data_IF_382300711479
#
_entry.id   IF_382300711479
#
_cell.length_a   1.000
_cell.length_b   1.000
_cell.length_c   1.000
_cell.angle_alpha   90.00
_cell.angle_beta   90.00
_cell.angle_gamma   90.00
#
_symmetry.space_group_name_H-M   'P 1'
#
loop_
_entity.id
_entity.type
_entity.pdbx_description
1 polymer ?
#
# COMPACT_ATOMS: atom_id res chain seq x y z
N UNK A 1 -29.11 -4.47 8.36
CA UNK A 1 -28.45 -3.35 9.10
C UNK A 1 -27.62 -2.32 7.79
N UNK A 2 -28.35 -2.15 6.46
CA UNK A 2 -27.40 -2.17 5.62
C UNK A 2 -27.12 -0.14 5.60
N UNK A 3 -25.95 -0.09 5.58
CA UNK A 3 -25.85 1.45 6.19
C UNK A 3 -25.57 2.27 5.34
N UNK A 4 -26.17 3.73 6.03
CA UNK A 4 -25.65 4.85 5.33
C UNK A 4 -25.72 5.65 3.81
N UNK A 5 -24.61 4.31 3.22
CA UNK A 5 -23.98 4.72 2.57
C UNK A 5 -24.77 4.21 1.48
N UNK A 6 -25.61 3.11 1.60
CA UNK A 6 -26.55 2.49 0.22
C UNK A 6 -27.53 3.87 0.47
N UNK A 7 -28.30 4.24 1.42
CA UNK A 7 -28.73 5.57 1.14
C UNK A 7 -28.78 6.41 0.77
N UNK A 8 -26.97 7.19 0.69
CA UNK A 8 -26.72 8.26 0.22
C UNK A 8 -26.86 7.98 -1.11
N UNK A 9 -25.90 7.29 -1.77
CA UNK A 9 -25.77 6.39 -2.91
C UNK A 9 -26.95 6.30 -3.67
N UNK A 10 -28.36 6.06 -2.82
CA UNK A 10 -29.33 5.88 -3.85
C UNK A 10 -30.07 7.48 -3.78
N UNK A 11 -29.98 8.16 -2.55
CA UNK A 11 -30.24 9.31 -2.73
C UNK A 11 -29.54 10.30 -3.92
N UNK A 12 -28.47 10.20 -3.85
CA UNK A 12 -27.89 10.96 -5.13
C UNK A 12 -28.22 10.54 -6.35
N UNK A 13 -27.84 8.93 -6.96
CA UNK A 13 -28.68 8.67 -8.07
C UNK A 13 -30.01 9.29 -7.88
N UNK A 14 -31.21 9.09 -7.21
CA UNK A 14 -32.08 10.03 -7.94
C UNK A 14 -32.01 10.87 -7.60
N UNK A 15 -31.45 12.11 -6.83
CA UNK A 15 -31.37 13.49 -7.70
C UNK A 15 -30.97 13.96 -8.68
N UNK A 16 -30.38 12.93 -9.47
CA UNK A 16 -29.88 13.14 -10.84
C UNK A 16 -28.57 13.77 -11.18
N UNK A 17 -27.81 13.97 -10.05
CA UNK A 17 -26.23 14.18 -9.91
C UNK A 17 -25.25 13.26 -10.57
N UNK A 18 -25.65 11.86 -11.10
CA UNK A 18 -25.11 10.81 -11.60
C UNK A 18 -23.67 11.32 -12.40
N UNK A 19 -24.10 11.90 -13.18
CA UNK A 19 -22.67 12.97 -13.89
C UNK A 19 -21.53 13.42 -12.84
N UNK A 20 -21.41 13.71 -11.72
CA UNK A 20 -21.17 13.93 -10.52
C UNK A 20 -20.73 12.44 -9.60
N UNK A 21 -21.17 12.04 -9.00
CA UNK A 21 -20.72 10.58 -8.72
C UNK A 21 -19.84 9.34 -9.76
N UNK A 22 -20.41 9.27 -11.08
CA UNK A 22 -19.32 8.90 -12.22
C UNK A 22 -17.81 9.72 -12.17
N UNK A 23 -17.98 10.84 -12.45
CA UNK A 23 -16.61 11.62 -12.28
C UNK A 23 -15.66 11.17 -10.98
N UNK A 24 -16.42 11.18 -10.14
CA UNK A 24 -15.90 11.22 -8.72
C UNK A 24 -15.17 9.73 -8.74
N UNK A 25 -16.36 8.18 -8.97
CA UNK A 25 -15.96 6.81 -9.53
C UNK A 25 -14.83 6.54 -10.32
N UNK A 26 -14.62 7.50 -11.31
CA UNK A 26 -13.63 7.81 -12.27
C UNK A 26 -11.82 7.76 -11.74
N UNK A 27 -12.35 9.13 -10.98
CA UNK A 27 -11.01 9.76 -10.34
C UNK A 27 -10.64 8.63 -8.93
N UNK A 28 -11.69 8.06 -8.16
CA UNK A 28 -11.18 7.17 -7.75
C UNK A 28 -10.69 6.02 -8.29
N UNK A 29 -11.06 5.39 -9.10
CA UNK A 29 -10.90 4.10 -9.74
C UNK A 29 -8.98 4.66 -10.57
N UNK A 30 -9.01 5.65 -10.45
CA UNK A 30 -7.56 5.85 -11.64
C UNK A 30 -6.83 5.86 -10.13
N UNK A 31 -6.73 6.33 -9.26
CA UNK A 31 -6.08 6.53 -7.84
C UNK A 31 -5.79 5.28 -7.67
N UNK A 32 -6.78 4.18 -7.80
CA UNK A 32 -6.29 3.10 -7.25
C UNK A 32 -5.15 2.35 -8.28
N UNK A 33 -5.79 2.47 -9.76
CA UNK A 33 -4.88 2.13 -10.55
C UNK A 33 -3.44 2.61 -10.26
N UNK A 34 -2.86 3.46 -9.72
CA UNK A 34 -1.48 4.19 -9.71
C UNK A 34 -1.21 3.71 -8.59
N UNK A 35 -2.01 3.15 -7.94
CA UNK A 35 -1.42 2.04 -5.78
C UNK A 35 -0.99 1.06 -7.30
N UNK A 36 -1.90 0.61 -7.74
CA UNK A 36 -1.46 -0.92 -8.29
C UNK A 36 0.01 -1.01 -9.37
N UNK A 37 0.44 0.18 -9.96
CA UNK A 37 0.86 0.21 -10.41
C UNK A 37 2.33 0.61 -10.11
N UNK A 38 2.48 1.27 -9.01
CA UNK A 38 3.42 1.68 -7.72
C UNK A 38 3.77 -0.34 -6.94
N UNK A 39 2.68 -1.04 -6.47
CA UNK A 39 3.14 -2.18 -6.25
C UNK A 39 3.58 -3.06 -7.20
N UNK A 40 3.25 -2.94 -8.57
CA UNK A 40 4.37 -3.85 -9.58
C UNK A 40 5.51 -3.51 -9.94
N UNK A 41 6.05 -1.77 -9.61
CA UNK A 41 6.87 -1.37 -9.77
C UNK A 41 7.94 -1.86 -8.12
N UNK A 42 7.64 -1.80 -7.66
CA UNK A 42 8.09 -2.31 -6.30
C UNK A 42 8.10 -3.61 -6.04
N UNK A 43 7.44 -4.55 -6.35
CA UNK A 43 7.38 -5.90 -6.69
C UNK A 43 8.48 -5.96 -7.25
N UNK A 44 8.57 -6.12 -8.57
CA UNK A 44 9.61 -6.35 -9.12
C UNK A 44 10.99 -6.02 -9.45
N UNK A 45 11.19 -4.90 -8.40
CA UNK A 45 12.82 -4.19 -7.77
C UNK A 45 13.10 -5.31 -7.01
N UNK A 46 12.10 -6.10 -6.10
CA UNK A 46 12.31 -6.86 -5.27
C UNK A 46 12.42 -8.77 -6.12
N UNK A 47 11.86 -8.38 -6.89
CA UNK A 47 11.72 -9.89 -7.89
C UNK A 47 13.28 -9.64 -8.88
N UNK A 48 13.97 -8.57 -8.83
CA UNK A 48 15.21 -8.51 -9.80
C UNK A 48 16.11 -8.90 -8.62
N UNK A 49 15.91 -8.37 -7.10
CA UNK A 49 16.88 -8.61 -6.36
C UNK A 49 17.04 -10.33 -6.04
N UNK A 50 15.93 -10.76 -6.12
CA UNK A 50 15.67 -12.15 -5.51
C UNK A 50 16.49 -13.19 -6.82
N UNK A 51 16.19 -12.46 -8.37
CA UNK A 51 16.96 -13.35 -9.12
C UNK A 51 18.31 -13.12 -9.26
N UNK A 52 18.97 -11.91 -8.33
CA UNK A 52 20.15 -11.90 -8.74
C UNK A 52 20.98 -12.64 -7.60
N UNK A 53 20.61 -12.73 -6.25
CA UNK A 53 20.92 -13.36 -4.87
C UNK A 53 20.84 -14.78 -5.27
N UNK A 54 19.50 -15.30 -5.64
CA UNK A 54 19.82 -16.48 -6.42
C UNK A 54 20.53 -17.72 -7.57
N UNK A 55 21.27 -16.22 -8.21
CA UNK A 55 22.35 -17.04 -9.03
C UNK A 55 23.43 -16.57 -8.55
N UNK A 56 24.15 -15.60 -7.41
CA UNK A 56 25.37 -15.85 -6.82
C UNK A 56 25.41 -15.99 -5.33
N UNK A 57 24.93 -16.30 -4.63
CA UNK A 57 25.51 -16.85 -3.27
C UNK A 57 24.57 -18.20 -3.07
N UNK A 58 25.37 -18.86 -1.68
CA UNK A 58 24.81 -19.95 -1.07
C UNK A 58 23.79 -19.99 -0.26
N UNK A 59 22.83 -18.41 -0.37
CA UNK A 59 21.83 -18.50 0.20
C UNK A 59 20.82 -17.50 -0.33
N UNK A 60 19.71 -17.02 -0.66
CA UNK A 60 18.76 -16.86 -0.96
C UNK A 60 18.14 -15.59 0.03
N UNK A 61 18.69 -14.08 0.16
CA UNK A 61 18.08 -13.35 1.32
C UNK A 61 16.21 -13.56 1.08
N UNK A 62 15.75 -13.83 -0.30
CA UNK A 62 14.14 -13.44 -0.28
C UNK A 62 13.62 -14.89 -0.01
N UNK A 63 12.47 -14.99 0.63
CA UNK A 63 11.53 -16.50 0.93
C UNK A 63 10.83 -16.12 0.20
N UNK A 64 9.42 -15.03 0.39
CA UNK A 64 8.28 -14.67 -0.28
C UNK A 64 7.58 -13.31 -0.60
N UNK A 65 7.76 -12.95 -1.37
CA UNK A 65 7.14 -11.07 -1.95
C UNK A 65 5.38 -11.45 -1.78
N UNK A 66 4.97 -10.86 -1.19
CA UNK A 66 3.56 -10.86 -0.81
C UNK A 66 3.05 -9.23 -1.42
N UNK A 67 1.76 -8.56 -2.14
CA UNK A 67 1.57 -7.84 -2.34
C UNK A 67 0.00 -7.79 -2.02
N UNK A 68 -0.62 -6.24 -1.29
CA UNK A 68 -1.82 -6.30 -1.31
C UNK A 68 -1.89 -4.45 -2.01
N UNK A 69 -3.06 -4.66 -1.93
CA UNK A 69 -3.78 -3.36 -2.79
C UNK A 69 -5.13 -2.76 -1.21
N UNK A 70 -5.19 -2.13 -0.58
CA UNK A 70 -6.46 -1.94 0.15
C UNK A 70 -7.25 -1.83 -0.43
N UNK A 71 -8.64 -2.69 0.13
CA UNK A 71 -10.05 -2.19 -0.31
C UNK A 71 -10.27 -0.81 0.15
N UNK A 72 -11.19 -0.45 -1.24
CA UNK A 72 -11.94 0.86 -0.71
C UNK A 72 -12.94 0.78 0.63
N UNK A 73 -13.33 -0.09 1.02
CA UNK A 73 -14.25 -0.30 2.34
C UNK A 73 -13.23 0.22 3.38
N UNK A 74 -11.71 -0.90 3.38
CA UNK A 74 -10.66 -0.59 4.65
C UNK A 74 -10.23 0.74 4.60
N UNK A 75 -10.08 1.43 2.97
CA UNK A 75 -9.60 2.91 3.13
C UNK A 75 -10.55 3.98 3.83
N UNK A 76 -11.81 3.82 3.22
CA UNK A 76 -12.73 4.73 4.18
C UNK A 76 -13.09 4.08 5.22
N UNK A 77 -13.08 3.23 6.08
CA UNK A 77 -12.61 3.31 7.78
C UNK A 77 -11.76 3.64 8.34
N UNK A 78 -10.44 3.23 7.61
CA UNK A 78 -9.49 4.23 8.45
C UNK A 78 -9.35 5.60 7.97
N UNK A 79 -10.28 6.19 7.06
CA UNK A 79 -10.06 7.48 6.98
C UNK A 79 -11.18 8.59 8.42
N UNK A 80 -12.24 7.11 8.01
CA UNK A 80 -13.48 7.44 9.46
C UNK A 80 -12.56 7.81 10.59
N UNK A 81 -11.97 6.52 11.09
CA UNK A 81 -11.39 5.77 12.16
C UNK A 81 -10.41 7.09 12.74
N UNK A 82 -9.87 7.76 12.02
CA UNK A 82 -8.19 9.24 11.81
C UNK A 82 -9.05 10.01 11.76
N UNK A 83 -10.65 10.41 12.16
CA UNK A 83 -10.51 11.82 11.93
C UNK A 83 -10.48 12.59 10.57
N UNK A 84 -10.03 11.88 9.27
CA UNK A 84 -10.00 12.46 8.51
C UNK A 84 -10.80 12.51 7.42
N UNK A 85 -11.17 13.76 6.37
CA UNK A 85 -12.15 13.80 5.05
C UNK A 85 -12.31 12.61 4.12
N UNK A 86 -13.36 12.16 3.69
CA UNK A 86 -13.74 10.94 3.02
C UNK A 86 -13.28 11.36 1.73
N UNK A 87 -12.04 12.02 1.50
CA UNK A 87 -11.94 12.99 -0.27
C UNK A 87 -10.94 12.28 -0.62
N UNK A 88 -10.46 12.05 -2.47
CA UNK A 88 -9.58 11.51 -3.09
C UNK A 88 -8.16 12.10 -2.73
N UNK A 89 -8.00 13.43 -2.25
CA UNK A 89 -6.33 14.18 -2.15
C UNK A 89 -6.36 13.74 -0.34
N UNK A 90 -7.59 13.46 0.06
CA UNK A 90 -7.42 12.82 1.81
C UNK A 90 -6.40 11.54 1.81
N UNK A 91 -6.95 10.63 0.78
CA UNK A 91 -6.44 9.85 0.65
C UNK A 91 -4.56 9.51 0.38
N UNK A 92 -4.09 10.46 -0.49
CA UNK A 92 -3.45 10.67 -0.82
C UNK A 92 -2.47 11.10 0.16
N UNK A 93 -3.12 12.26 0.76
CA UNK A 93 -2.28 12.82 1.78
C UNK A 93 -1.85 12.42 2.82
N UNK A 94 -2.80 11.76 3.33
CA UNK A 94 -2.52 11.25 5.03
C UNK A 94 -2.26 9.31 4.91
N UNK A 95 -2.77 8.51 3.90
CA UNK A 95 -2.69 7.23 4.11
C UNK A 95 -1.70 6.62 3.26
N UNK A 96 -0.82 5.95 4.61
CA UNK A 96 0.38 6.15 3.57
C UNK A 96 0.71 4.02 3.48
N UNK A 97 -0.18 3.20 3.58
CA UNK A 97 -0.34 1.89 3.28
C UNK A 97 -1.82 1.66 2.58
N UNK A 98 -1.94 2.27 1.44
CA UNK A 98 -2.80 1.73 0.35
C UNK A 98 -2.38 0.62 -0.69
N UNK A 99 -0.89 1.00 -0.67
CA UNK A 99 -0.15 0.16 -1.70
C UNK A 99 0.39 -0.56 -0.85
N UNK A 100 0.55 -2.11 -0.43
CA UNK A 100 1.51 -2.74 0.42
C UNK A 100 2.54 -3.90 -0.33
N UNK A 101 3.92 -3.83 0.18
CA UNK A 101 4.95 -5.00 -0.41
C UNK A 101 5.47 -5.51 0.81
N UNK A 102 5.31 -6.72 1.04
CA UNK A 102 5.96 -7.44 1.74
C UNK A 102 6.58 -8.23 1.72
N UNK A 103 8.27 -8.63 1.82
CA UNK A 103 8.97 -9.29 1.93
C UNK A 103 9.60 -9.73 3.41
N UNK A 104 9.14 -11.62 3.04
CA UNK A 104 9.49 -12.45 3.62
C UNK A 104 11.09 -12.74 3.43
N UNK A 105 11.84 -12.60 4.73
CA UNK A 105 13.25 -13.35 4.64
C UNK A 105 13.75 -13.97 5.38
N UNK A 106 14.59 -15.22 5.31
CA UNK A 106 14.87 -16.44 5.88
C UNK A 106 15.40 -15.73 7.52
N UNK A 107 16.47 -14.73 7.15
CA UNK A 107 17.30 -14.36 8.37
C UNK A 107 16.96 -13.09 8.72
N UNK A 108 17.61 -12.01 9.80
CA UNK A 108 16.93 -10.81 10.32
C UNK A 108 18.27 -10.28 9.76
N UNK A 109 19.23 -10.49 9.07
CA UNK A 109 20.55 -10.09 8.75
C UNK A 109 20.23 -9.22 7.22
N UNK A 110 19.07 -10.32 6.59
CA UNK A 110 19.15 -10.37 5.08
C UNK A 110 18.15 -8.97 5.25
N UNK A 111 17.08 -8.94 6.02
CA UNK A 111 16.53 -7.76 6.15
C UNK A 111 17.08 -6.43 6.02
N UNK A 112 18.03 -6.38 6.65
CA UNK A 112 18.78 -5.20 6.79
C UNK A 112 19.61 -4.99 5.01
N UNK A 113 19.84 -5.95 4.56
CA UNK A 113 20.66 -5.97 3.48
C UNK A 113 19.78 -5.60 2.15
N UNK A 114 18.29 -6.48 2.11
CA UNK A 114 17.37 -5.76 1.49
C UNK A 114 16.75 -4.33 1.17
N UNK A 115 16.58 -3.84 2.47
CA UNK A 115 16.54 -2.46 2.99
C UNK A 115 17.98 -1.50 1.84
N UNK A 116 18.81 -1.94 2.43
CA UNK A 116 19.93 -0.90 2.09
C UNK A 116 20.00 -1.25 0.22
N UNK A 117 19.47 -2.38 -0.42
CA UNK A 117 19.93 -2.89 -1.49
C UNK A 117 18.69 -2.21 -2.22
N UNK A 118 17.64 -1.55 -1.98
CA UNK A 118 16.13 -0.92 -2.04
C UNK A 118 16.98 0.56 -1.91
N UNK A 119 16.90 0.99 -1.09
CA UNK A 119 17.23 2.66 -1.12
C UNK A 119 19.26 2.68 -1.66
N UNK A 120 19.57 1.88 -2.39
CA UNK A 120 20.52 2.37 -3.26
C UNK A 120 20.05 2.55 -4.74
N UNK A 121 18.81 2.22 -5.14
CA UNK A 121 18.06 2.66 -6.37
C UNK A 121 17.77 4.31 -6.16
N UNK A 122 18.32 4.86 -7.59
CA UNK A 122 18.06 5.92 -7.81
C UNK A 122 16.64 6.92 -7.56
N UNK A 123 15.67 6.02 -8.06
CA UNK A 123 14.43 6.35 -8.05
C UNK A 123 13.41 6.11 -7.20
N UNK A 124 14.43 5.15 -5.90
CA UNK A 124 13.82 5.24 -4.53
C UNK A 124 14.05 6.37 -3.75
N UNK A 125 13.11 6.77 -2.92
CA UNK A 125 13.13 8.10 -1.81
C UNK A 125 12.81 7.83 -0.35
N UNK A 126 13.19 7.43 0.62
CA UNK A 126 12.95 7.14 1.73
C UNK A 126 12.26 7.89 3.01
N UNK A 127 11.06 8.00 2.80
CA UNK A 127 10.61 9.28 3.36
C UNK A 127 10.11 8.69 5.39
N UNK A 128 9.81 7.48 5.29
CA UNK A 128 10.13 7.09 7.12
C UNK A 128 9.67 5.84 7.30
N UNK A 129 11.16 5.44 8.11
CA UNK A 129 11.56 3.94 8.48
C UNK A 129 11.21 3.73 10.21
N UNK A 130 10.46 2.62 10.11
CA UNK A 130 10.17 2.25 11.77
C UNK A 130 10.92 0.19 11.61
N UNK A 131 11.62 0.69 12.90
CA UNK A 131 12.26 -0.80 12.61
C UNK A 131 11.84 -1.29 14.19
N UNK A 132 10.98 -2.54 13.95
CA UNK A 132 10.44 -3.10 15.52
C UNK A 132 11.52 -4.18 15.26
N UNK A 133 12.28 -4.43 14.93
CA UNK A 133 13.02 -5.14 15.26
C UNK A 133 14.29 -4.89 16.60
N UNK A 134 14.59 -3.79 16.09
CA UNK A 134 15.08 -2.76 17.17
C UNK A 134 14.40 -2.48 18.13
N UNK A 135 13.39 -1.73 18.12
CA UNK A 135 12.19 -1.18 18.99
C UNK A 135 11.12 -2.05 18.70
N UNK A 136 10.67 -2.82 19.65
CA UNK A 136 9.65 -4.05 19.32
C UNK A 136 8.51 -3.71 20.33
N UNK A 137 7.25 -3.44 19.86
CA UNK A 137 6.30 -2.65 20.69
C UNK A 137 6.04 -3.53 21.91
N UNK A 138 5.11 -2.78 22.58
CA UNK A 138 4.56 -3.52 24.08
C UNK A 138 4.09 -4.91 23.79
N UNK A 139 3.48 -5.05 22.92
CA UNK A 139 2.79 -6.26 22.03
C UNK A 139 3.62 -7.09 22.07
N UNK A 140 4.76 -7.05 21.57
CA UNK A 140 5.89 -8.24 21.35
C UNK A 140 5.97 -8.24 19.51
N UNK A 141 5.50 -7.13 18.79
CA UNK A 141 5.63 -7.01 17.12
C UNK A 141 6.87 -6.31 16.82
#
# INVERSE_FOLDING_TARGET
MYGTFEATLISTIASGDVAHVRDALEKFRRLMSYYRCAIMEVETKFRVLDEQFSSRHERNPIDTIKTRLKSPESILEKLERRGYEKSISSIERNLNDVAGVRVICPFKDDIYMLADCLLQQDDVRLIVAKDYIKNPKPNGY
#
